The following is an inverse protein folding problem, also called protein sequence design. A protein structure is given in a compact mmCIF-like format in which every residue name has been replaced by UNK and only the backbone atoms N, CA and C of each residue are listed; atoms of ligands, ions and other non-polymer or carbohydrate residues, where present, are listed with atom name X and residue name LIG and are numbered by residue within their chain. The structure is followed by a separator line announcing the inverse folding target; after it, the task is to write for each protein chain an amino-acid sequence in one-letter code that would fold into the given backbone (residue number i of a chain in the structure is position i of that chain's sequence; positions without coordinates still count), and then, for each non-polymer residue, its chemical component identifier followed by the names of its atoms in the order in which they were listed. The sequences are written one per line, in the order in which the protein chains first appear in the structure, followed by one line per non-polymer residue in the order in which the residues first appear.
data_IF_195747297775
#
_entry.id   IF_195747297775
#
_cell.length_a   1.000
_cell.length_b   1.000
_cell.length_c   1.000
_cell.angle_alpha   90.00
_cell.angle_beta   90.00
_cell.angle_gamma   90.00
#
_symmetry.space_group_name_H-M   'P 1'
#
loop_
_entity.id
_entity.type
_entity.pdbx_description
1 polymer ?
#
# COMPACT_ATOMS: atom_id res chain seq x y z
N UNK A 1 -0.74 37.10 16.52
CA UNK A 1 -1.27 36.88 14.96
C UNK A 1 -0.78 35.07 14.77
N UNK A 2 -1.94 34.91 14.19
CA UNK A 2 -2.20 33.18 13.92
C UNK A 2 -1.17 32.87 12.80
N UNK A 3 0.12 31.85 12.18
CA UNK A 3 0.68 32.11 11.35
C UNK A 3 0.27 30.54 10.96
N UNK A 4 0.21 30.74 9.67
CA UNK A 4 -0.16 29.55 9.11
C UNK A 4 1.77 29.17 8.05
N UNK A 5 1.92 27.93 8.32
CA UNK A 5 2.59 27.52 7.21
C UNK A 5 1.99 26.49 6.68
N UNK A 6 2.64 26.09 5.25
CA UNK A 6 1.95 25.20 4.06
C UNK A 6 2.80 24.60 3.37
N UNK A 7 2.93 23.29 3.58
CA UNK A 7 3.81 22.65 2.91
C UNK A 7 2.78 21.90 1.71
N UNK A 8 3.20 22.16 0.62
CA UNK A 8 2.68 21.59 -0.60
C UNK A 8 2.92 22.00 -2.09
N UNK A 9 3.49 20.53 -3.04
CA UNK A 9 2.63 19.57 -2.59
C UNK A 9 3.67 18.41 -1.67
N UNK A 10 3.15 17.84 -0.84
CA UNK A 10 3.89 16.80 -0.54
C UNK A 10 4.75 16.31 -1.42
N UNK A 11 6.14 16.17 -1.24
CA UNK A 11 6.64 15.14 -2.05
C UNK A 11 7.28 13.59 -2.14
N UNK A 12 7.72 13.01 -2.94
CA UNK A 12 7.60 11.37 -2.74
C UNK A 12 6.68 10.90 -2.13
N UNK A 13 5.35 11.03 -2.57
CA UNK A 13 3.86 10.13 -1.80
C UNK A 13 3.53 9.98 -3.54
N UNK A 14 3.04 9.35 -3.37
CA UNK A 14 1.67 9.06 -4.38
C UNK A 14 0.64 9.92 -4.11
N UNK A 15 -0.13 10.22 -4.84
CA UNK A 15 -1.32 11.23 -4.50
C UNK A 15 -0.81 12.61 -4.51
N UNK A 16 -1.82 13.12 -4.13
CA UNK A 16 -1.59 14.99 -3.74
C UNK A 16 -2.32 15.15 -3.08
N UNK A 17 -1.34 15.73 -1.97
CA UNK A 17 -1.97 15.97 -0.76
C UNK A 17 -0.82 16.84 -0.04
N UNK A 18 -1.32 18.01 1.08
CA UNK A 18 -0.52 19.00 1.71
C UNK A 18 -0.80 18.67 2.95
N UNK A 19 0.30 19.65 3.93
CA UNK A 19 0.25 19.61 5.40
C UNK A 19 -0.28 21.28 5.80
N UNK A 20 -1.00 21.85 6.59
CA UNK A 20 -0.93 22.77 7.21
C UNK A 20 -0.84 22.92 8.46
N UNK A 21 0.08 23.90 8.85
CA UNK A 21 0.56 23.67 10.62
C UNK A 21 0.35 25.26 10.75
N UNK A 22 -0.35 25.42 11.76
CA UNK A 22 -1.32 26.38 12.49
C UNK A 22 -0.57 26.54 13.68
N UNK A 23 0.19 28.03 13.71
CA UNK A 23 0.84 28.48 15.01
C UNK A 23 -0.01 28.99 15.63
N UNK A 24 0.66 29.40 17.21
CA UNK A 24 -0.29 30.64 17.98
C UNK A 24 0.53 31.71 18.15
N UNK A 25 0.34 32.35 19.12
CA UNK A 25 0.96 33.68 19.21
C UNK A 25 2.43 33.78 19.57
N UNK A 26 3.03 32.86 20.03
CA UNK A 26 3.88 32.58 20.56
C UNK A 26 5.23 31.72 19.94
N UNK A 27 4.65 31.50 18.56
CA UNK A 27 5.49 30.84 17.44
C UNK A 27 5.43 29.38 17.72
N UNK A 28 4.15 28.79 18.56
CA UNK A 28 4.45 27.28 18.71
C UNK A 28 3.29 26.72 18.05
N UNK A 29 3.39 25.07 17.56
CA UNK A 29 2.27 24.60 16.78
C UNK A 29 1.29 24.28 17.68
N UNK A 30 0.24 25.00 17.03
CA UNK A 30 -1.28 24.36 17.95
C UNK A 30 -2.03 23.34 17.53
N UNK A 31 -1.95 23.25 16.06
CA UNK A 31 -2.47 22.13 15.51
C UNK A 31 -1.47 21.84 13.90
N UNK A 32 -1.98 20.76 13.67
CA UNK A 32 -0.94 20.59 12.29
C UNK A 32 -2.15 19.14 11.24
N UNK A 33 -2.40 19.47 10.13
CA UNK A 33 -3.27 19.02 9.21
C UNK A 33 -2.70 18.38 8.42
N UNK A 34 -3.38 17.25 7.28
CA UNK A 34 -2.82 16.29 6.44
C UNK A 34 -4.08 16.22 5.45
N UNK A 35 -4.25 17.35 4.36
CA UNK A 35 -5.00 17.35 3.29
C UNK A 35 -4.77 16.32 2.17
N UNK A 36 -5.70 15.70 1.88
CA UNK A 36 -5.69 14.87 0.55
C UNK A 36 -6.55 15.99 -0.61
N UNK A 37 -6.20 16.45 -1.29
CA UNK A 37 -7.29 17.44 -2.45
C UNK A 37 -7.27 16.76 -3.52
N UNK A 38 -7.31 15.98 -3.76
CA UNK A 38 -7.86 15.20 -4.94
C UNK A 38 -9.32 14.48 -5.01
N UNK A 39 -10.22 14.74 -5.86
CA UNK A 39 -11.65 13.55 -6.19
C UNK A 39 -11.66 13.12 -7.03
N UNK A 40 -12.26 12.43 -7.53
CA UNK A 40 -12.67 11.63 -8.57
C UNK A 40 -13.75 10.93 -8.47
N UNK A 41 -14.30 10.37 -7.73
CA UNK A 41 -15.71 9.85 -7.75
C UNK A 41 -16.34 8.69 -8.44
N UNK A 42 -15.17 7.71 -8.11
CA UNK A 42 -15.20 5.91 -8.85
C UNK A 42 -16.49 5.59 -8.85
N UNK A 43 -16.92 5.28 -7.25
CA UNK A 43 -17.94 5.24 -6.55
C UNK A 43 -19.30 5.54 -7.22
N UNK A 44 -19.48 6.84 -7.39
CA UNK A 44 -20.85 7.38 -8.37
C UNK A 44 -20.62 6.70 -10.14
N UNK A 45 -19.68 7.11 -10.31
CA UNK A 45 -19.87 6.94 -12.04
C UNK A 45 -19.61 5.78 -12.61
N UNK A 46 -19.20 4.69 -11.84
CA UNK A 46 -19.25 3.32 -11.58
C UNK A 46 -20.68 2.55 -11.74
N UNK A 47 -21.54 3.37 -11.18
CA UNK A 47 -23.17 3.09 -11.09
C UNK A 47 -23.41 2.76 -12.75
N UNK A 48 -24.40 1.80 -13.04
CA UNK A 48 -25.27 1.70 -13.98
C UNK A 48 -23.61 0.83 -15.16
N UNK A 49 -22.42 0.63 -15.11
CA UNK A 49 -21.70 0.38 -15.79
C UNK A 49 -21.69 -1.53 -15.53
N UNK A 50 -21.31 -2.11 -16.55
CA UNK A 50 -21.85 -3.91 -16.05
C UNK A 50 -20.35 -3.85 -15.09
N UNK A 51 -20.71 -5.18 -14.44
CA UNK A 51 -19.83 -5.74 -13.40
C UNK A 51 -18.62 -6.09 -13.69
N UNK A 52 -18.35 -6.75 -15.07
CA UNK A 52 -17.39 -7.52 -15.67
C UNK A 52 -16.29 -6.67 -16.17
N UNK A 53 -16.50 -5.04 -16.12
CA UNK A 53 -15.82 -3.56 -16.66
C UNK A 53 -15.19 -3.57 -15.39
N UNK A 54 -15.26 -3.76 -14.32
CA UNK A 54 -14.74 -3.42 -12.76
C UNK A 54 -13.27 -3.77 -12.80
N UNK A 55 -12.91 -4.53 -13.01
CA UNK A 55 -11.54 -4.89 -13.18
C UNK A 55 -10.87 -4.23 -13.99
N UNK A 56 -11.21 -4.00 -14.55
CA UNK A 56 -10.96 -2.70 -15.88
C UNK A 56 -10.58 -1.22 -15.43
N UNK A 57 -11.98 -0.78 -14.97
CA UNK A 57 -11.86 0.45 -14.36
C UNK A 57 -11.14 0.48 -13.15
N UNK A 58 -11.57 -0.32 -12.44
CA UNK A 58 -10.98 0.15 -10.96
C UNK A 58 -9.15 0.42 -10.43
N UNK A 59 -8.38 -0.53 -11.49
CA UNK A 59 -6.93 -0.51 -11.78
C UNK A 59 -6.76 0.77 -11.88
N UNK A 60 -7.72 2.04 -12.64
CA UNK A 60 -7.39 3.35 -13.08
C UNK A 60 -7.38 4.28 -11.45
N UNK A 61 -7.76 3.54 -10.23
CA UNK A 61 -7.52 4.53 -9.30
C UNK A 61 -6.18 4.75 -8.44
N UNK A 62 -5.32 3.69 -8.81
CA UNK A 62 -4.01 4.66 -8.75
C UNK A 62 -3.04 3.61 -9.69
N UNK A 63 -1.97 4.24 -9.90
CA UNK A 63 -0.69 3.36 -10.91
C UNK A 63 0.09 2.52 -10.32
N UNK A 64 0.32 2.85 -8.77
CA UNK A 64 1.45 1.37 -7.85
C UNK A 64 0.66 0.30 -7.51
N UNK A 65 -0.67 0.68 -7.38
CA UNK A 65 -0.89 -0.91 -6.80
C UNK A 65 -2.90 -1.10 -7.56
N UNK A 66 -2.30 -1.09 -9.04
CA UNK A 66 -3.44 -1.31 -10.10
C UNK A 66 -4.16 -2.88 -10.11
N UNK A 67 -2.95 -3.85 -8.95
CA UNK A 67 -3.07 -5.23 -8.85
C UNK A 67 -4.18 -5.18 -8.05
N UNK A 68 -3.98 -4.52 -6.43
CA UNK A 68 -4.88 -5.16 -5.66
C UNK A 68 -6.23 -4.40 -6.26
N UNK A 69 -6.61 -3.42 -6.91
CA UNK A 69 -7.59 -2.97 -7.17
C UNK A 69 -8.07 -3.89 -8.62
N UNK A 70 -7.45 -4.64 -9.70
CA UNK A 70 -8.02 -5.57 -10.27
C UNK A 70 -8.77 -6.71 -9.40
N UNK A 71 -7.56 -7.02 -8.60
CA UNK A 71 -8.35 -8.93 -7.78
C UNK A 71 -8.94 -8.18 -7.03
N UNK A 72 -9.16 -7.10 -5.90
CA UNK A 72 -10.35 -7.00 -5.23
C UNK A 72 -11.57 -6.94 -5.98
N UNK A 73 -11.90 -6.42 -7.09
CA UNK A 73 -12.71 -6.14 -8.37
C UNK A 73 -13.35 -7.48 -8.81
N UNK A 74 -12.07 -8.21 -9.05
CA UNK A 74 -12.54 -9.29 -9.64
C UNK A 74 -13.07 -10.48 -8.73
N UNK A 75 -12.81 -10.79 -7.56
CA UNK A 75 -13.18 -11.27 -6.42
C UNK A 75 -14.95 -11.13 -5.95
N UNK A 76 -15.24 -9.41 -6.25
CA UNK A 76 -16.34 -9.12 -5.98
C UNK A 76 -17.40 -9.68 -6.88
N UNK A 77 -16.53 -9.63 -7.99
CA UNK A 77 -17.46 -10.06 -9.63
C UNK A 77 -17.68 -11.59 -9.47
N UNK A 78 -16.70 -12.32 -8.73
CA UNK A 78 -16.77 -13.59 -8.43
C UNK A 78 -17.94 -14.14 -7.38
N UNK A 79 -18.25 -13.25 -6.46
CA UNK A 79 -18.82 -13.10 -5.82
C UNK A 79 -20.01 -13.48 -5.86
N UNK A 80 -20.53 -12.08 -7.17
CA UNK A 80 -21.79 -11.42 -7.62
C UNK A 80 -22.10 -12.46 -8.53
N UNK A 81 -21.58 -13.68 -8.85
CA UNK A 81 -21.78 -14.82 -10.11
C UNK A 81 -21.95 -15.80 -9.43
N UNK A 82 -21.65 -16.34 -8.08
CA UNK A 82 -21.67 -17.52 -7.47
C UNK A 82 -20.45 -18.24 -8.00
N UNK A 83 -19.59 -18.29 -8.58
CA UNK A 83 -18.63 -18.56 -9.70
C UNK A 83 -17.42 -18.56 -8.98
N UNK A 84 -16.93 -19.67 -7.81
CA UNK A 84 -15.41 -19.40 -7.01
C UNK A 84 -14.61 -19.84 -8.31
N UNK A 85 -13.48 -19.62 -8.39
CA UNK A 85 -12.02 -19.34 -9.10
C UNK A 85 -11.52 -21.08 -9.01
N UNK A 86 -11.34 -21.60 -10.26
CA UNK A 86 -10.76 -23.19 -9.57
C UNK A 86 -8.93 -22.79 -9.28
N UNK A 87 -8.98 -23.52 -8.48
CA UNK A 87 -7.45 -23.44 -8.01
C UNK A 87 -6.24 -23.19 -8.61
N UNK A 88 -5.92 -23.35 -9.89
CA UNK A 88 -4.93 -22.67 -10.35
C UNK A 88 -4.99 -21.22 -10.82
N UNK A 89 -6.58 -20.53 -10.67
CA UNK A 89 -6.70 -19.29 -11.06
C UNK A 89 -6.23 -18.43 -10.02
N UNK A 90 -7.00 -19.38 -8.56
CA UNK A 90 -6.72 -18.42 -7.23
C UNK A 90 -4.91 -18.40 -7.43
N UNK A 91 -4.38 -19.53 -7.58
CA UNK A 91 -2.68 -18.94 -7.32
C UNK A 91 -2.41 -18.57 -8.34
N UNK A 92 -2.85 -18.00 -9.56
CA UNK A 92 -1.84 -17.17 -10.56
C UNK A 92 -2.81 -15.83 -10.39
N UNK A 93 -3.88 -15.55 -9.57
CA UNK A 93 -4.04 -14.38 -8.72
C UNK A 93 -3.28 -14.11 -7.76
N UNK A 94 -2.93 -15.24 -7.05
CA UNK A 94 -1.96 -14.55 -5.40
C UNK A 94 -0.62 -14.21 -5.98
N UNK A 95 0.19 -14.73 -7.02
CA UNK A 95 1.42 -14.76 -7.62
C UNK A 95 1.12 -13.14 -8.74
N UNK A 96 0.15 -12.98 -8.94
CA UNK A 96 0.19 -11.44 -9.44
C UNK A 96 0.20 -10.30 -8.35
N UNK A 97 -0.91 -10.77 -7.28
CA UNK A 97 -0.61 -10.29 -6.22
C UNK A 97 0.65 -9.86 -5.39
N UNK A 98 1.51 -11.24 -5.07
CA UNK A 98 3.07 -11.26 -4.65
C UNK A 98 4.19 -10.24 -5.81
N UNK A 99 3.98 -10.36 -6.85
CA UNK A 99 4.72 -9.31 -7.54
C UNK A 99 4.35 -7.78 -7.39
N UNK A 100 3.33 -7.93 -7.28
CA UNK A 100 2.90 -6.20 -6.31
C UNK A 100 3.39 -5.45 -5.08
N UNK A 101 3.41 -6.30 -4.28
CA UNK A 101 3.87 -6.42 -2.90
C UNK A 101 5.30 -5.95 -3.11
N UNK A 102 6.19 -7.16 -3.96
CA UNK A 102 7.80 -7.15 -3.82
C UNK A 102 7.94 -5.57 -4.64
N UNK A 103 6.99 -5.55 -5.95
CA UNK A 103 7.34 -4.01 -6.70
C UNK A 103 6.82 -2.78 -5.47
N UNK A 104 5.69 -2.60 -4.98
CA UNK A 104 5.29 -1.11 -4.30
C UNK A 104 6.49 -1.31 -2.78
N UNK A 105 6.69 -2.39 -2.21
CA UNK A 105 7.77 -2.27 -1.42
C UNK A 105 8.93 -1.81 -2.11
N UNK A 106 9.53 -2.51 -2.62
CA UNK A 106 11.07 -1.71 -3.23
C UNK A 106 10.66 -0.42 -3.56
N UNK A 107 9.85 -0.52 -4.43
CA UNK A 107 10.11 1.09 -4.71
C UNK A 107 9.73 2.12 -3.85
N UNK A 108 8.31 2.13 -2.83
CA UNK A 108 8.11 2.91 -1.41
C UNK A 108 9.97 2.74 -0.71
N UNK A 109 10.25 1.80 -0.27
CA UNK A 109 11.39 1.95 0.01
C UNK A 109 12.61 2.63 -0.05
N UNK A 110 13.13 2.11 -1.62
CA UNK A 110 14.27 2.42 -2.02
C UNK A 110 14.25 4.03 -2.79
N UNK A 111 12.93 4.38 -3.47
CA UNK A 111 13.22 5.40 -4.18
C UNK A 111 11.85 6.43 -3.36
N UNK A 112 11.12 6.58 -2.69
CA UNK A 112 10.64 7.37 -1.67
C UNK A 112 11.33 7.27 -0.47
N UNK A 113 11.27 6.19 0.13
CA UNK A 113 11.82 6.97 1.98
C UNK A 113 13.34 6.70 2.32
N UNK A 114 14.07 6.30 0.96
CA UNK A 114 15.42 5.78 1.56
C UNK A 114 15.96 7.40 1.48
N UNK A 115 15.84 8.48 0.52
CA UNK A 115 16.41 9.28 0.26
C UNK A 115 16.47 10.43 1.92
N UNK A 116 15.92 10.47 2.61
CA UNK A 116 15.60 10.78 4.13
C UNK A 116 16.21 9.75 4.84
N UNK A 117 16.48 8.00 5.01
CA UNK A 117 16.79 7.87 5.84
C UNK A 117 18.16 7.67 5.43
N UNK A 118 18.92 7.92 4.47
CA UNK A 118 20.35 7.09 4.23
C UNK A 118 21.14 8.60 3.94
N UNK A 119 20.54 9.96 3.23
CA UNK A 119 21.42 10.90 3.24
C UNK A 119 20.85 12.19 4.01
N UNK A 120 20.40 11.68 4.82
CA UNK A 120 19.57 12.29 6.04
C UNK A 120 18.63 13.33 6.06
N UNK A 121 17.47 13.85 6.96
CA UNK A 121 16.37 14.36 6.94
C UNK A 121 16.87 16.02 6.47
N UNK A 122 18.05 16.49 6.90
CA UNK A 122 18.33 17.48 6.73
C UNK A 122 19.14 17.73 5.63
N UNK A 123 19.20 17.09 4.67
CA UNK A 123 19.80 17.02 3.23
C UNK A 123 19.25 17.94 2.44
N UNK A 124 20.63 18.08 1.84
CA UNK A 124 20.07 19.38 0.57
C UNK A 124 19.00 18.81 -0.41
N UNK A 125 17.97 19.54 -0.50
CA UNK A 125 16.75 19.07 -1.48
C UNK A 125 16.99 18.41 -2.85
N UNK A 126 18.12 19.30 -3.24
CA UNK A 126 18.86 19.03 -4.35
C UNK A 126 18.84 17.41 -4.78
N UNK A 127 19.76 17.05 -3.63
CA UNK A 127 20.27 15.49 -3.36
C UNK A 127 19.45 14.70 -2.77
N UNK A 128 18.72 14.89 -2.07
CA UNK A 128 17.38 14.13 -1.03
C UNK A 128 16.52 13.75 -1.72
N UNK A 129 16.67 13.18 -3.04
CA UNK A 129 15.85 11.89 -4.04
C UNK A 129 16.70 10.95 -4.87
N UNK A 130 15.52 10.41 -5.48
CA UNK A 130 16.83 9.22 -6.25
C UNK A 130 17.85 9.32 -6.74
N UNK A 131 18.19 10.72 -7.23
CA UNK A 131 19.94 10.39 -7.96
C UNK A 131 20.96 10.60 -6.72
N UNK A 132 20.69 11.43 -5.51
CA UNK A 132 21.45 11.16 -4.84
C UNK A 132 21.71 9.74 -4.21
N UNK A 133 20.58 8.82 -4.01
CA UNK A 133 20.98 7.46 -3.75
C UNK A 133 22.05 6.97 -4.99
N UNK A 134 21.83 6.95 -5.89
CA UNK A 134 22.57 6.58 -7.37
C UNK A 134 23.23 7.17 -7.03
N UNK A 135 23.85 8.22 -6.73
CA UNK A 135 25.30 8.68 -6.39
C UNK A 135 25.95 8.30 -5.40
N UNK A 136 25.87 8.15 -4.18
CA UNK A 136 26.04 8.01 -2.86
C UNK A 136 26.23 6.27 -3.02
N UNK A 137 25.13 5.10 -3.84
CA UNK A 137 25.42 4.22 -3.42
C UNK A 137 25.02 3.81 -4.78
N UNK A 138 25.72 3.32 -6.10
CA UNK A 138 25.21 2.86 -7.03
C UNK A 138 24.64 1.52 -7.12
N UNK A 139 24.97 0.72 -6.79
CA UNK A 139 24.90 -1.02 -6.78
C UNK A 139 23.41 -1.11 -5.90
N UNK A 140 23.54 -0.12 -5.24
CA UNK A 140 21.91 -0.57 -3.95
C UNK A 140 21.01 0.45 -5.08
N UNK A 141 21.07 1.34 -5.33
CA UNK A 141 20.31 1.56 -6.44
C UNK A 141 20.23 0.49 -7.53
N UNK A 142 20.72 -0.40 -8.46
CA UNK A 142 20.72 -1.07 -9.18
C UNK A 142 19.78 -1.65 -8.82
N UNK A 143 20.46 -2.76 -7.68
CA UNK A 143 19.62 -4.03 -6.71
C UNK A 143 18.16 -3.30 -6.43
N UNK A 144 17.87 -2.46 -5.85
CA UNK A 144 16.21 -1.86 -5.71
C UNK A 144 15.49 -2.02 -7.44
N UNK A 145 16.30 -1.12 -8.23
CA UNK A 145 15.47 -1.72 -9.76
C UNK A 145 15.22 -2.77 -10.14
N UNK A 146 16.30 -3.66 -9.32
CA UNK A 146 16.19 -5.13 -10.05
C UNK A 146 14.65 -5.79 -9.48
N UNK A 147 14.67 -5.51 -8.16
CA UNK A 147 13.65 -6.16 -7.25
C UNK A 147 12.42 -5.13 -7.87
N UNK A 148 12.49 -4.08 -8.19
CA UNK A 148 10.80 -3.47 -8.48
C UNK A 148 10.89 -4.39 -9.93
N UNK A 149 11.61 -4.20 -10.88
CA UNK A 149 12.08 -5.36 -12.17
C UNK A 149 11.19 -6.45 -12.25
N UNK A 150 11.49 -7.48 -10.91
CA UNK A 150 11.29 -8.84 -10.71
C UNK A 150 9.94 -8.55 -10.41
N UNK A 151 9.22 -7.73 -9.20
CA UNK A 151 7.70 -8.02 -8.96
C UNK A 151 7.00 -7.43 -10.40
N UNK A 152 7.42 -6.62 -11.19
CA UNK A 152 6.92 -5.56 -12.48
C UNK A 152 6.73 -7.31 -13.52
N UNK A 153 7.67 -7.73 -13.44
CA UNK A 153 8.13 -9.36 -14.30
C UNK A 153 7.52 -10.63 -14.15
N UNK A 154 6.88 -10.67 -12.30
CA UNK A 154 5.88 -11.58 -12.26
C UNK A 154 4.71 -10.87 -12.79
N UNK A 155 4.23 -9.98 -12.44
CA UNK A 155 2.84 -9.46 -12.97
C UNK A 155 2.97 -9.77 -14.36
N UNK A 156 3.63 -9.24 -15.00
CA UNK A 156 4.07 -9.28 -16.73
C UNK A 156 3.40 -10.76 -17.11
N UNK A 157 4.25 -12.07 -16.36
CA UNK A 157 4.61 -13.35 -16.93
C UNK A 157 2.70 -13.86 -17.10
N UNK A 158 2.48 -13.60 -16.03
CA UNK A 158 0.88 -13.95 -15.40
C UNK A 158 0.17 -13.22 -16.37
N UNK A 159 0.02 -11.93 -16.76
CA UNK A 159 -0.89 -10.82 -17.11
C UNK A 159 -0.83 -10.58 -19.04
N UNK A 160 0.71 -10.07 -19.21
CA UNK A 160 1.12 -9.89 -20.72
C UNK A 160 1.27 -8.35 -20.19
N UNK A 161 1.11 -8.05 -19.04
CA UNK A 161 1.17 -6.25 -19.01
C UNK A 161 1.72 -6.25 -18.04
N UNK A 162 2.82 -4.96 -17.52
CA UNK A 162 3.07 -4.77 -16.36
C UNK A 162 2.08 -3.77 -15.09
N UNK A 163 1.32 -2.63 -15.75
CA UNK A 163 0.76 -2.05 -15.43
C UNK A 163 -0.54 -2.12 -15.86
N UNK A 164 -2.26 -2.18 -14.78
CA UNK A 164 -3.05 -2.22 -15.10
C UNK A 164 -3.79 -3.63 -16.29
N UNK A 165 -3.53 -4.66 -15.14
CA UNK A 165 -3.42 -6.27 -15.64
C UNK A 165 -4.83 -6.49 -16.32
N UNK A 166 -4.90 -7.60 -17.56
CA UNK A 166 -6.18 -8.11 -18.05
C UNK A 166 -6.61 -9.73 -17.36
N UNK A 167 -5.84 -10.00 -16.56
CA UNK A 167 -5.58 -11.72 -16.28
C UNK A 167 -6.84 -11.53 -15.62
N UNK A 168 -7.45 -11.31 -14.55
CA UNK A 168 -8.80 -11.85 -13.95
C UNK A 168 -9.55 -11.35 -14.28
N UNK A 169 -10.35 -11.83 -14.48
CA UNK A 169 -11.79 -12.49 -15.17
C UNK A 169 -12.97 -12.98 -14.20
N UNK A 170 -14.39 -12.40 -14.05
CA UNK A 170 -14.98 -13.38 -13.50
C UNK A 170 -14.95 -14.77 -13.42
N UNK A 171 -14.74 -15.57 -12.26
CA UNK A 171 -14.71 -16.76 -12.50
C UNK A 171 -13.34 -17.78 -12.78
N UNK A 172 -12.82 -16.95 -12.68
CA UNK A 172 -11.05 -17.01 -12.93
C UNK A 172 -10.32 -16.43 -13.24
N UNK A 173 -9.05 -16.70 -14.51
CA UNK A 173 -8.01 -15.82 -14.91
C UNK A 173 -8.38 -16.33 -16.94
N UNK A 174 -7.93 -15.41 -17.29
CA UNK A 174 -8.14 -15.52 -18.95
C UNK A 174 -6.57 -16.07 -19.63
N UNK A 175 -5.52 -16.01 -18.93
CA UNK A 175 -3.91 -16.91 -19.52
C UNK A 175 -3.23 -17.98 -18.41
N UNK A 176 -2.76 -18.81 -18.86
CA UNK A 176 -2.03 -19.87 -17.86
C UNK A 176 -0.61 -19.20 -18.24
N UNK A 177 -0.10 -19.65 -16.99
CA UNK A 177 1.52 -19.31 -16.91
C UNK A 177 2.24 -21.02 -17.81
N UNK A 178 3.22 -20.73 -18.78
CA UNK A 178 3.57 -21.77 -19.08
C UNK A 178 4.58 -22.34 -17.85
N UNK A 179 5.75 -23.28 -18.48
CA UNK A 179 6.58 -23.87 -17.61
C UNK A 179 8.03 -22.79 -17.60
N UNK A 180 8.14 -22.56 -18.93
CA UNK A 180 8.98 -22.30 -19.65
C UNK A 180 9.23 -20.44 -18.40
N UNK A 181 7.80 -19.83 -18.62
CA UNK A 181 7.60 -18.43 -17.79
C UNK A 181 7.78 -18.57 -16.33
N UNK A 182 7.23 -19.93 -15.87
CA UNK A 182 7.62 -20.20 -14.05
C UNK A 182 8.94 -20.60 -13.89
N UNK A 183 9.75 -21.35 -14.71
CA UNK A 183 11.13 -21.59 -14.47
C UNK A 183 12.40 -20.33 -14.61
N UNK A 184 11.65 -18.98 -15.60
CA UNK A 184 12.53 -18.13 -15.60
C UNK A 184 12.25 -17.22 -14.31
N UNK A 185 11.29 -17.43 -13.66
CA UNK A 185 10.69 -16.65 -12.45
C UNK A 185 11.47 -17.17 -11.46
N UNK A 186 11.54 -18.23 -11.30
CA UNK A 186 11.99 -19.82 -10.32
C UNK A 186 13.61 -19.04 -10.48
N UNK A 187 14.33 -19.30 -11.40
CA UNK A 187 15.38 -18.83 -11.68
C UNK A 187 16.42 -17.66 -11.16
N UNK A 188 15.27 -16.63 -10.72
CA UNK A 188 15.86 -15.51 -10.33
C UNK A 188 15.58 -15.24 -8.28
N UNK A 189 14.62 -16.35 -7.79
CA UNK A 189 14.48 -15.84 -6.13
C UNK A 189 15.77 -15.62 -5.43
N UNK A 190 16.49 -17.00 -5.47
CA UNK A 190 17.70 -16.43 -4.62
C UNK A 190 18.18 -15.24 -4.73
N UNK A 191 18.31 -14.86 -5.69
CA UNK A 191 18.92 -13.17 -6.20
C UNK A 191 18.28 -12.18 -5.72
N UNK A 192 16.60 -12.30 -5.60
CA UNK A 192 15.79 -11.13 -5.21
C UNK A 192 15.78 -11.17 -3.98
N UNK A 193 15.95 -12.25 -3.00
CA UNK A 193 15.98 -12.65 -1.47
C UNK A 193 16.83 -11.91 -0.63
N UNK A 194 18.10 -12.30 -1.50
CA UNK A 194 19.21 -11.67 -1.03
C UNK A 194 19.15 -10.18 -1.18
N UNK A 195 18.72 -8.93 -2.36
CA UNK A 195 18.56 -7.93 -2.29
C UNK A 195 17.67 -7.66 -1.20
N UNK A 196 16.12 -8.09 -0.82
CA UNK A 196 15.44 -8.09 0.02
C UNK A 196 16.50 -8.29 1.40
N UNK A 197 16.84 -9.03 1.69
CA UNK A 197 17.49 -9.29 2.76
C UNK A 197 18.67 -8.66 3.21
N UNK A 198 19.11 -7.69 2.24
CA UNK A 198 20.02 -6.72 1.85
C UNK A 198 19.18 -5.32 2.77
N UNK A 199 18.20 -4.84 2.11
CA UNK A 199 17.15 -3.88 2.20
C UNK A 199 16.36 -3.58 3.43
N UNK A 200 16.37 -5.05 4.34
CA UNK A 200 15.70 -5.44 5.52
C UNK A 200 17.01 -5.24 6.39
N UNK A 201 18.19 -5.41 5.96
CA UNK A 201 19.28 -5.00 6.70
C UNK A 201 19.90 -3.43 7.24
N UNK A 202 19.51 -2.76 5.83
CA UNK A 202 20.01 -1.49 6.14
C UNK A 202 18.79 -0.77 6.95
N UNK A 203 17.89 -1.09 6.71
CA UNK A 203 15.97 -0.72 7.50
C UNK A 203 16.62 -0.93 8.89
N UNK A 204 17.24 -2.09 9.48
CA UNK A 204 17.49 -2.53 10.73
C UNK A 204 18.44 -1.55 11.09
N UNK A 205 19.58 -1.52 10.73
CA UNK A 205 20.77 -0.86 10.64
C UNK A 205 20.32 0.76 11.23
N UNK A 206 19.64 1.60 10.51
CA UNK A 206 19.04 2.81 10.49
C UNK A 206 17.98 2.87 11.97
N UNK A 207 17.25 1.90 12.02
CA UNK A 207 16.60 2.04 13.26
C UNK A 207 17.41 1.96 14.83
N UNK A 208 17.91 1.11 14.38
CA UNK A 208 18.99 0.81 15.46
C UNK A 208 20.21 2.07 15.98
N UNK A 209 20.29 2.54 14.71
CA UNK A 209 21.41 3.99 15.10
C UNK A 209 20.35 5.24 15.06
N UNK A 210 18.79 5.57 15.00
CA UNK A 210 18.15 6.44 15.03
C UNK A 210 16.74 6.10 16.40
N UNK A 211 17.31 5.71 17.33
CA UNK A 211 16.26 4.66 18.33
C UNK A 211 16.22 5.83 18.76
N UNK A 212 16.48 7.21 18.89
CA UNK A 212 15.52 8.35 20.00
C UNK A 212 14.46 8.18 19.18
N UNK A 213 14.63 8.80 17.73
CA UNK A 213 13.76 9.33 16.25
C UNK A 213 12.06 8.60 16.75
N UNK A 214 12.79 6.85 16.24
CA UNK A 214 11.89 6.05 16.45
C UNK A 214 11.22 5.79 17.47
N UNK A 215 11.44 5.92 18.73
CA UNK A 215 10.68 6.23 19.32
C UNK A 215 9.75 7.23 19.83
N UNK A 216 10.51 8.15 19.36
CA UNK A 216 9.18 9.61 19.71
C UNK A 216 8.46 10.00 18.02
N UNK A 217 8.95 9.88 17.00
CA UNK A 217 8.66 10.54 15.90
C UNK A 217 6.98 10.01 15.69
N UNK A 218 5.54 10.52 15.68
CA UNK A 218 4.02 9.87 15.48
C UNK A 218 4.28 8.84 16.40
N UNK A 219 4.66 8.44 17.29
CA UNK A 219 4.28 7.30 18.10
C UNK A 219 2.96 7.28 19.19
N UNK A 220 2.23 6.53 18.52
CA UNK A 220 0.83 6.37 19.89
C UNK A 220 0.72 5.05 19.82
N UNK A 221 -0.25 4.65 20.72
CA UNK A 221 -1.32 3.55 20.59
C UNK A 221 -2.19 3.70 20.12
N UNK A 222 -2.33 2.74 18.92
CA UNK A 222 -4.03 2.37 17.88
C UNK A 222 -4.36 1.46 17.58
N UNK A 223 -5.54 0.72 16.99
CA UNK A 223 -6.14 -0.22 16.71
C UNK A 223 -4.94 -0.92 15.29
N UNK A 224 -5.30 -1.94 15.27
CA UNK A 224 -4.68 -2.59 13.55
C UNK A 224 -5.42 -3.42 13.36
N UNK A 225 -5.57 -3.50 11.86
CA UNK A 225 -6.45 -4.29 10.77
C UNK A 225 -6.01 -4.87 9.77
N UNK A 226 -5.54 -6.16 9.58
CA UNK A 226 -4.92 -6.66 8.84
C UNK A 226 -6.22 -8.77 8.35
N UNK A 227 -5.48 -8.60 6.97
CA UNK A 227 -5.94 -9.92 6.39
C UNK A 227 -5.23 -11.18 7.36
N UNK A 228 -6.03 -11.96 7.93
CA UNK A 228 -5.24 -13.50 8.49
C UNK A 228 -5.94 -14.88 7.95
N UNK A 229 -5.02 -15.60 8.28
CA UNK A 229 -5.57 -17.21 7.86
C UNK A 229 -4.90 -18.01 8.56
N UNK A 230 -5.47 -19.21 9.91
CA UNK A 230 -4.83 -19.91 11.07
C UNK A 230 -4.03 -19.12 11.32
N UNK A 231 -4.22 -17.43 11.89
CA UNK A 231 -3.52 -16.92 13.02
C UNK A 231 -2.17 -16.14 12.18
N UNK A 232 -2.33 -16.55 11.10
CA UNK A 232 -0.61 -16.00 10.35
C UNK A 232 -1.08 -14.91 9.62
N UNK A 233 -0.13 -13.87 9.09
CA UNK A 233 -0.20 -13.15 8.19
C UNK A 233 -0.74 -13.74 6.52
N UNK A 234 -1.68 -13.10 6.13
CA UNK A 234 -2.56 -13.05 4.69
C UNK A 234 -2.41 -12.34 3.86
N UNK A 235 -2.44 -11.82 2.91
CA UNK A 235 -2.57 -11.20 1.91
C UNK A 235 -3.16 -10.71 0.37
N UNK A 236 -3.75 -12.23 0.29
CA UNK A 236 -4.31 -12.12 -0.84
C UNK A 236 -6.40 -13.37 -0.43
N UNK A 237 -6.53 -13.55 0.43
CA UNK A 237 -8.04 -14.24 0.71
C UNK A 237 -7.76 -14.72 2.53
N UNK A 238 -8.60 -14.32 3.12
CA UNK A 238 -8.13 -14.50 4.17
C UNK A 238 -9.73 -13.23 5.41
N UNK A 239 -9.48 -14.19 6.87
CA UNK A 239 -10.43 -13.44 7.41
C UNK A 239 -9.92 -11.67 8.06
N UNK A 240 -10.92 -10.68 7.91
CA UNK A 240 -10.31 -9.41 8.52
C UNK A 240 -10.32 -9.54 10.43
N UNK A 241 -8.99 -9.38 10.44
CA UNK A 241 -8.82 -8.95 11.78
C UNK A 241 -8.51 -7.50 12.71
N UNK A 242 -9.35 -7.20 13.32
CA UNK A 242 -8.83 -5.65 14.36
C UNK A 242 -8.85 -6.22 15.69
N UNK A 243 -7.56 -5.72 15.90
CA UNK A 243 -6.42 -5.63 17.32
C UNK A 243 -6.78 -4.35 17.71
N UNK A 244 -6.61 -4.27 19.31
CA UNK A 244 -6.80 -3.36 20.06
C UNK A 244 -5.91 -2.47 20.17
N UNK A 245 -5.42 -1.54 20.54
CA UNK A 245 -4.19 -0.34 21.03
C UNK A 245 -3.38 -1.02 22.06
N UNK A 246 -4.44 -2.29 22.90
CA UNK A 246 -3.34 -2.91 23.92
C UNK A 246 -3.13 -4.32 23.45
N UNK A 247 -3.45 -4.68 21.96
CA UNK A 247 -2.42 -5.84 21.39
C UNK A 247 -4.03 -6.97 21.89
N UNK A 248 -5.28 -7.03 22.40
CA UNK A 248 -5.82 -7.78 22.16
C UNK A 248 -7.19 -7.58 20.74
N UNK A 249 -7.91 -8.65 20.98
CA UNK A 249 -8.67 -9.03 19.45
C UNK A 249 -9.73 -8.49 19.66
N UNK A 250 -9.91 -7.51 18.74
CA UNK A 250 -11.62 -6.95 19.20
C UNK A 250 -12.64 -7.69 18.73
N UNK A 251 -11.94 -7.99 16.92
CA UNK A 251 -13.05 -8.34 16.11
C UNK A 251 -12.15 -9.41 14.90
N UNK A 252 -12.98 -10.58 14.70
CA UNK A 252 -12.27 -11.57 13.96
C UNK A 252 -13.80 -11.58 12.99
N UNK A 253 -14.11 -11.47 11.45
CA UNK A 253 -14.86 -11.54 10.62
C UNK A 253 -14.63 -11.68 9.20
N UNK A 254 -15.45 -11.99 8.37
CA UNK A 254 -15.48 -11.86 7.21
C UNK A 254 -15.35 -10.73 6.41
N UNK A 255 -14.58 -10.36 5.52
CA UNK A 255 -14.69 -8.93 4.80
C UNK A 255 -15.93 -8.81 4.09
N UNK A 256 -16.80 -9.47 3.82
CA UNK A 256 -18.25 -9.12 3.19
C UNK A 256 -18.97 -8.72 4.08
N UNK A 257 -18.96 -8.81 5.64
CA UNK A 257 -19.28 -8.34 6.22
C UNK A 257 -18.94 -6.82 7.12
N UNK A 258 -17.56 -6.37 6.38
CA UNK A 258 -17.35 -5.16 7.11
C UNK A 258 -18.06 -3.95 7.07
N UNK A 259 -19.19 -3.57 6.34
CA UNK A 259 -20.08 -2.60 6.59
C UNK A 259 -20.77 -2.76 8.53
N UNK A 260 -20.81 -3.58 9.11
CA UNK A 260 -21.30 -3.86 10.07
C UNK A 260 -20.23 -3.39 11.14
N UNK A 261 -18.75 -3.39 10.94
CA UNK A 261 -17.75 -2.98 11.50
C UNK A 261 -16.81 -1.84 11.43
N UNK A 262 -17.16 -1.36 9.88
CA UNK A 262 -16.31 -0.30 9.67
C UNK A 262 -17.40 1.04 9.47
N UNK A 263 -16.99 2.17 9.95
CA UNK A 263 -18.04 3.87 9.48
C UNK A 263 -16.33 4.50 8.78
N UNK A 264 -16.75 5.08 8.34
CA UNK A 264 -16.41 6.50 7.66
C UNK A 264 -16.69 7.53 8.34
N UNK A 265 -15.71 8.68 8.63
CA UNK A 265 -16.21 9.62 9.90
C UNK A 265 -15.49 10.81 8.24
N UNK A 266 -16.04 11.78 7.73
CA UNK A 266 -15.79 12.95 6.67
C UNK A 266 -15.70 14.52 7.96
N UNK A 267 -14.35 14.88 7.34
CA UNK A 267 -13.47 16.26 7.89
C UNK A 267 -13.69 16.63 6.42
N UNK A 268 -14.31 19.03 7.36
CA UNK A 268 -14.40 19.05 6.11
C UNK A 268 -13.36 19.71 5.37
N UNK A 269 -12.10 19.59 6.10
CA UNK A 269 -10.97 20.02 5.56
C UNK A 269 -9.83 19.19 4.26
N UNK A 270 -10.44 17.73 3.77
CA UNK A 270 -10.17 16.73 3.53
C UNK A 270 -11.04 16.21 2.74
N UNK A 271 -10.93 15.80 1.26
CA UNK A 271 -11.66 14.98 0.27
C UNK A 271 -11.34 13.13 1.20
N UNK A 272 -10.06 12.88 2.18
CA UNK A 272 -9.89 12.05 2.48
C UNK A 272 -10.51 11.51 3.84
N UNK A 273 -11.54 10.35 3.78
CA UNK A 273 -12.10 10.00 5.12
C UNK A 273 -11.81 9.73 5.35
N UNK A 274 -12.00 9.28 7.17
CA UNK A 274 -11.48 8.98 8.24
C UNK A 274 -12.27 7.73 8.94
N UNK A 275 -11.52 6.36 8.25
CA UNK A 275 -12.49 5.30 8.57
C UNK A 275 -12.14 4.52 10.48
N UNK A 276 -12.82 4.30 10.81
CA UNK A 276 -13.12 3.58 13.22
C UNK A 276 -14.07 2.62 12.81
N UNK A 277 -13.39 2.13 13.57
CA UNK A 277 -14.12 0.59 14.44
C UNK A 277 -15.77 1.26 14.86
N UNK A 278 -17.03 1.26 14.26
CA UNK A 278 -18.18 1.36 14.43
C UNK A 278 -18.52 1.16 16.21
N UNK A 279 -18.54 0.30 16.76
CA UNK A 279 -18.54 -0.16 17.95
C UNK A 279 -17.87 1.23 18.88
N UNK A 280 -16.50 1.38 18.52
CA UNK A 280 -16.32 2.21 19.71
C UNK A 280 -16.69 4.01 18.98
N UNK A 281 -17.05 4.17 17.98
CA UNK A 281 -16.96 5.34 17.29
C UNK A 281 -16.10 6.24 17.12
N UNK A 282 -16.12 7.43 16.05
CA UNK A 282 -15.13 8.25 16.09
C UNK A 282 -15.04 9.47 17.00
N UNK A 283 -13.55 9.73 17.42
CA UNK A 283 -12.32 9.26 16.91
C UNK A 283 -11.52 8.17 17.82
N UNK A 284 -12.59 7.31 18.73
CA UNK A 284 -11.62 6.55 19.93
C UNK A 284 -11.32 4.77 19.25
N UNK A 285 -12.34 5.04 17.65
CA UNK A 285 -12.00 3.39 16.80
C UNK A 285 -11.09 3.64 15.82
N UNK A 286 -10.48 4.41 15.92
CA UNK A 286 -9.39 4.88 14.84
C UNK A 286 -8.26 3.55 15.06
N UNK A 287 -7.93 2.60 13.61
CA UNK A 287 -6.78 2.24 13.41
C UNK A 287 -6.16 2.55 12.52
N UNK A 288 -4.89 1.54 12.72
CA UNK A 288 -3.91 1.44 11.48
C UNK A 288 -4.41 0.22 10.43
N UNK A 289 -3.86 0.25 9.27
CA UNK A 289 -3.71 -0.80 8.21
C UNK A 289 -2.47 -0.76 7.45
N UNK A 290 -2.03 -1.59 7.20
CA UNK A 290 -0.46 -1.53 6.41
C UNK A 290 0.55 -2.00 7.16
N UNK A 291 2.24 -1.98 6.31
CA UNK A 291 3.22 -2.59 7.57
C UNK A 291 3.53 -1.60 8.65
#
# INVERSE_FOLDING_TARGET
MNRKITIEPITRIEGHAKVTIHLDDEGKVERAYFHVTQFRGFEKFCEGRMYFEMPQITPRICGICPVSHHLASAKACDDLIGAEPPRPAKLLRELMHMGQIIQSHSMHFFHLASPDLLLGFDADPAVRNIVGIIEANPELALKAVKLRKFGQEIISHVSGRRIHSNLAVPGGVNKALTVEERDALLGQIDEMISYIQEGIGIAKGWLEENRETVERFANFPSGYMGLVKDGALELYDGTVRLKGKDGSILEEFDGANYLHYIGEHVEPWSYLKFPFYRKMGYPDGSYRVGP
#
